data_IF_636052666918
#
_entry.id   IF_636052666918
#
_cell.length_a   1.000
_cell.length_b   1.000
_cell.length_c   1.000
_cell.angle_alpha   90.00
_cell.angle_beta   90.00
_cell.angle_gamma   90.00
#
_symmetry.space_group_name_H-M   'P 1'
#
loop_
_entity.id
_entity.type
_entity.pdbx_description
1 polymer ?
#
# COMPACT_ATOMS: atom_id res chain seq x y z
N UNK A 1 5.43 -1.64 7.13
CA UNK A 1 4.79 -1.97 8.06
C UNK A 1 3.22 -2.16 7.89
N UNK A 2 2.85 -0.32 7.19
CA UNK A 2 1.43 0.21 6.63
C UNK A 2 0.87 -1.04 5.85
N UNK A 3 1.88 -1.56 4.83
CA UNK A 3 1.64 -2.23 3.51
C UNK A 3 0.95 -3.17 4.40
N UNK A 4 1.83 -4.21 5.02
CA UNK A 4 1.42 -5.21 5.61
C UNK A 4 0.32 -5.18 6.13
N UNK A 5 0.21 -4.63 7.52
CA UNK A 5 -1.27 -4.05 8.26
C UNK A 5 -2.04 -4.06 7.55
N UNK A 6 -2.29 -3.37 5.85
CA UNK A 6 -3.76 -2.61 5.68
C UNK A 6 -3.82 -5.02 5.25
N UNK A 7 -3.32 -5.77 4.39
CA UNK A 7 -2.91 -6.69 4.43
C UNK A 7 -3.85 -7.52 5.33
N UNK A 8 -3.18 -8.00 6.05
CA UNK A 8 -3.89 -8.64 7.68
C UNK A 8 -5.25 -8.01 7.69
N UNK A 9 -4.88 -6.51 8.12
CA UNK A 9 -6.74 -6.08 8.09
C UNK A 9 -7.51 -6.59 7.25
N UNK A 10 -7.38 -6.51 5.67
CA UNK A 10 -8.53 -6.70 4.89
C UNK A 10 -8.31 -8.53 4.81
N UNK A 11 -7.57 -8.92 5.02
CA UNK A 11 -7.59 -10.81 5.17
C UNK A 11 -8.99 -11.00 6.12
N UNK A 12 -8.55 -10.88 7.49
CA UNK A 12 -9.47 -10.97 8.29
C UNK A 12 -10.17 -9.93 8.40
N UNK A 13 -10.75 -8.43 7.83
CA UNK A 13 -12.07 -7.97 8.36
C UNK A 13 -11.80 -7.32 9.62
N UNK A 14 -10.46 -7.14 10.40
CA UNK A 14 -10.21 -6.90 11.85
C UNK A 14 -11.31 -5.70 12.03
N UNK A 15 -11.15 -4.63 11.61
CA UNK A 15 -11.92 -3.55 11.93
C UNK A 15 -13.02 -3.23 11.55
N UNK A 16 -13.75 -3.76 10.43
CA UNK A 16 -15.30 -4.39 10.44
C UNK A 16 -15.60 -5.32 11.48
N UNK A 17 -14.94 -6.29 12.10
CA UNK A 17 -15.47 -7.21 12.95
C UNK A 17 -15.47 -6.28 14.18
N UNK A 18 -14.57 -5.57 14.92
CA UNK A 18 -14.53 -4.90 15.79
C UNK A 18 -15.62 -3.89 16.11
N UNK A 19 -15.68 -3.35 14.92
CA UNK A 19 -16.52 -1.81 15.10
C UNK A 19 -18.10 -2.75 15.22
N UNK A 20 -18.38 -3.95 13.88
CA UNK A 20 -19.44 -4.62 14.26
C UNK A 20 -19.77 -5.04 15.89
N UNK A 21 -18.67 -5.24 16.77
CA UNK A 21 -19.44 -6.63 17.83
C UNK A 21 -19.40 -5.01 18.48
N UNK A 22 -18.57 -4.05 19.05
CA UNK A 22 -19.01 -2.58 19.61
C UNK A 22 -20.20 -1.86 19.64
N UNK A 23 -20.95 -1.73 18.34
CA UNK A 23 -21.91 -1.25 17.71
C UNK A 23 -23.09 -2.18 18.24
N UNK A 24 -22.98 -3.49 18.40
CA UNK A 24 -24.12 -4.58 18.31
C UNK A 24 -24.47 -5.32 18.91
N UNK A 25 -23.32 -5.38 20.28
CA UNK A 25 -23.10 -5.92 21.55
C UNK A 25 -22.70 -7.44 20.87
N UNK A 26 -23.26 -8.19 22.28
CA UNK A 26 -23.11 -9.97 22.07
C UNK A 26 -24.44 -10.55 20.91
N UNK A 27 -25.26 -9.95 20.79
CA UNK A 27 -25.91 -10.88 19.29
C UNK A 27 -24.92 -10.48 18.13
N UNK A 28 -24.04 -9.95 17.75
CA UNK A 28 -23.36 -9.83 16.49
C UNK A 28 -22.74 -11.02 17.12
N UNK A 29 -21.78 -11.78 18.18
CA UNK A 29 -20.67 -12.39 18.24
C UNK A 29 -20.88 -13.68 17.27
N UNK A 30 -21.80 -14.48 16.73
CA UNK A 30 -22.12 -15.29 15.93
C UNK A 30 -22.76 -14.89 14.26
N UNK A 31 -22.58 -13.54 14.13
CA UNK A 31 -22.76 -12.83 12.56
C UNK A 31 -21.71 -12.65 11.52
N UNK A 32 -21.60 -13.70 10.91
CA UNK A 32 -20.06 -14.26 9.76
C UNK A 32 -20.60 -12.91 8.14
N UNK A 33 -20.77 -11.88 8.75
CA UNK A 33 -21.25 -10.78 7.92
C UNK A 33 -19.49 -10.55 6.93
N UNK A 34 -18.13 -10.30 7.77
CA UNK A 34 -17.53 -10.05 7.06
C UNK A 34 -16.56 -11.11 6.50
N UNK A 35 -16.43 -11.58 4.99
CA UNK A 35 -15.70 -12.95 5.07
C UNK A 35 -13.98 -12.40 5.27
N UNK A 36 -13.61 -13.35 5.55
CA UNK A 36 -12.08 -13.67 6.15
C UNK A 36 -11.54 -14.89 5.17
N UNK A 37 -10.22 -14.34 4.54
CA UNK A 37 -9.51 -14.85 4.00
C UNK A 37 -8.27 -15.23 3.82
N UNK A 38 -7.21 -16.19 3.70
CA UNK A 38 -5.85 -16.74 3.84
C UNK A 38 -5.18 -15.96 3.10
N UNK A 39 -4.29 -15.84 3.27
CA UNK A 39 -3.05 -15.06 2.69
C UNK A 39 -1.96 -15.75 1.66
N UNK A 40 -1.65 -16.93 2.31
CA UNK A 40 -0.80 -18.15 1.52
C UNK A 40 -1.29 -18.35 0.40
N UNK A 41 -0.69 -18.24 -0.38
CA UNK A 41 -1.04 -18.57 -2.14
C UNK A 41 -1.50 -17.32 -2.84
N UNK A 42 -2.24 -16.07 -1.76
CA UNK A 42 -2.31 -14.93 -2.52
C UNK A 42 -1.11 -14.29 -2.77
N UNK A 43 -1.58 -12.84 -4.25
CA UNK A 43 -0.75 -12.23 -4.86
C UNK A 43 -0.54 -11.26 -4.37
N UNK A 44 0.45 -10.17 -3.58
CA UNK A 44 0.66 -9.04 -4.00
C UNK A 44 1.46 -8.56 -5.19
N UNK A 45 0.98 -7.50 -5.77
CA UNK A 45 1.36 -6.79 -6.60
C UNK A 45 2.01 -5.26 -6.27
N UNK A 46 2.96 -5.44 -6.70
CA UNK A 46 4.41 -4.11 -5.86
C UNK A 46 4.68 -2.81 -6.83
N UNK A 47 3.64 -1.81 -7.09
CA UNK A 47 3.92 -0.92 -8.44
C UNK A 47 5.28 -0.15 -7.75
N UNK A 48 6.47 0.01 -8.52
CA UNK A 48 7.42 0.24 -7.99
C UNK A 48 8.41 -0.82 -7.33
N UNK A 49 7.85 -1.56 -6.92
CA UNK A 49 8.60 -2.89 -6.21
C UNK A 49 9.89 -2.78 -5.89
N UNK A 50 10.66 -2.90 -6.86
CA UNK A 50 12.02 -2.88 -7.13
C UNK A 50 12.93 -1.75 -6.23
N UNK A 51 12.13 -0.80 -5.49
CA UNK A 51 12.49 -0.08 -4.58
C UNK A 51 12.83 -0.82 -3.19
N UNK A 52 13.50 0.27 -2.69
CA UNK A 52 13.87 -0.28 -1.23
C UNK A 52 12.55 -0.33 -0.46
N UNK A 53 11.64 0.25 -0.07
CA UNK A 53 9.65 0.24 0.26
C UNK A 53 9.49 -1.08 -0.10
N UNK A 54 9.62 -1.41 -1.38
CA UNK A 54 8.56 -2.52 -2.29
C UNK A 54 9.39 -4.07 -1.90
N UNK A 55 10.82 -3.68 -2.03
CA UNK A 55 11.62 -5.09 -1.76
C UNK A 55 11.43 -5.34 0.24
N UNK A 56 11.06 -4.29 0.86
CA UNK A 56 10.75 -4.70 2.38
C UNK A 56 9.90 -5.54 2.42
N UNK A 57 8.37 -4.71 1.78
CA UNK A 57 7.11 -5.48 2.00
C UNK A 57 7.73 -6.62 1.18
N UNK A 58 8.16 -7.47 0.35
CA UNK A 58 8.18 -8.06 -0.50
C UNK A 58 8.81 -9.58 0.76
N UNK A 59 10.00 -8.99 1.57
CA UNK A 59 10.42 -9.36 2.69
C UNK A 59 9.91 -10.32 3.56
N UNK A 60 8.13 -9.47 3.76
CA UNK A 60 7.66 -9.72 4.97
C UNK A 60 6.24 -10.88 4.00
N UNK A 61 6.36 -10.35 3.02
CA UNK A 61 5.22 -11.17 2.28
C UNK A 61 5.72 -12.30 2.03
N UNK A 62 6.36 -12.81 1.51
CA UNK A 62 7.23 -14.05 1.41
C UNK A 62 6.92 -15.22 2.52
N UNK A 63 7.78 -14.84 3.25
CA UNK A 63 7.89 -15.63 4.85
C UNK A 63 6.19 -15.69 4.98
N UNK A 64 5.41 -14.89 4.62
CA UNK A 64 3.44 -15.04 5.12
C UNK A 64 3.01 -16.27 3.83
N UNK A 65 4.13 -16.52 3.03
CA UNK A 65 3.06 -17.66 2.39
C UNK A 65 2.72 -16.81 0.82
N UNK A 66 2.56 -15.52 0.73
CA UNK A 66 2.09 -15.02 -0.75
C UNK A 66 3.12 -14.73 -1.78
N UNK A 67 2.54 -14.12 -3.05
CA UNK A 67 3.36 -14.52 -4.33
C UNK A 67 3.62 -13.18 -4.93
N UNK A 68 4.92 -12.90 -5.05
CA UNK A 68 5.26 -11.46 -5.15
C UNK A 68 4.99 -11.26 -6.91
N UNK A 69 4.14 -9.75 -6.78
CA UNK A 69 4.71 -9.48 -8.65
C UNK A 69 5.07 -7.91 -8.83
N UNK A 70 5.95 -7.79 -9.19
CA UNK A 70 6.52 -6.20 -9.48
C UNK A 70 6.44 -5.72 -10.74
N UNK A 71 6.00 -4.12 -10.57
CA UNK A 71 5.98 -3.55 -11.83
C UNK A 71 6.78 -2.55 -11.79
N UNK A 72 7.52 -2.80 -12.80
CA UNK A 72 8.99 -1.34 -12.59
C UNK A 72 8.84 -0.46 -13.90
N UNK A 73 9.45 0.94 -13.79
CA UNK A 73 9.77 1.15 -15.00
C UNK A 73 10.42 0.58 -15.96
N UNK A 74 11.84 -0.05 -15.83
CA UNK A 74 12.42 -0.62 -16.81
C UNK A 74 11.98 -2.49 -17.18
N UNK A 75 11.01 -2.72 -16.18
CA UNK A 75 10.38 -3.99 -16.41
C UNK A 75 11.33 -5.02 -16.69
N UNK A 76 12.57 -4.80 -15.50
CA UNK A 76 13.16 -5.99 -15.00
C UNK A 76 13.64 -5.20 -13.57
N UNK A 77 13.67 -6.39 -12.73
CA UNK A 77 14.91 -5.68 -11.24
C UNK A 77 16.37 -5.11 -11.52
N UNK A 78 17.03 -4.60 -11.01
CA UNK A 78 18.09 -4.01 -10.75
C UNK A 78 18.93 -4.95 -10.77
N UNK A 79 20.05 -4.98 -11.23
CA UNK A 79 21.53 -6.24 -11.44
C UNK A 79 21.57 -6.38 -9.93
N UNK A 80 21.81 -7.63 -9.33
CA UNK A 80 22.15 -7.92 -7.98
C UNK A 80 21.06 -7.78 -7.28
N UNK A 81 19.66 -7.48 -7.43
CA UNK A 81 18.68 -7.58 -6.61
C UNK A 81 18.32 -8.80 -5.67
N UNK A 82 18.14 -8.94 -4.35
CA UNK A 82 17.85 -9.81 -3.78
C UNK A 82 17.01 -10.41 -4.09
N UNK A 83 15.77 -10.25 -5.31
CA UNK A 83 14.91 -11.14 -5.32
C UNK A 83 15.54 -11.76 -7.02
N UNK A 84 16.48 -11.19 -7.63
CA UNK A 84 16.47 -11.31 -9.15
C UNK A 84 16.20 -12.93 -9.75
N UNK A 85 16.81 -13.73 -8.75
CA UNK A 85 16.67 -15.06 -9.39
C UNK A 85 15.80 -16.16 -8.23
N UNK A 86 14.26 -15.29 -7.50
CA UNK A 86 13.78 -15.95 -6.97
C UNK A 86 12.30 -16.43 -8.10
N UNK A 87 11.77 -17.85 -7.42
CA UNK A 87 10.63 -18.36 -8.26
C UNK A 87 9.68 -17.73 -7.78
N UNK A 88 9.27 -17.13 -6.44
CA UNK A 88 8.12 -16.33 -5.89
C UNK A 88 8.14 -14.88 -6.03
N UNK A 89 9.10 -14.62 -6.58
CA UNK A 89 8.97 -12.96 -7.39
C UNK A 89 9.07 -12.83 -8.63
N UNK A 90 8.08 -12.14 -9.50
CA UNK A 90 7.99 -11.97 -10.65
C UNK A 90 7.88 -10.58 -11.36
N UNK A 91 8.72 -9.85 -12.28
CA UNK A 91 8.26 -8.63 -12.52
C UNK A 91 7.57 -8.78 -13.75
N UNK A 92 6.32 -8.21 -13.99
CA UNK A 92 5.35 -7.96 -14.79
C UNK A 92 5.11 -6.58 -15.55
N UNK A 93 4.05 -6.92 -16.60
CA UNK A 93 3.45 -5.27 -16.95
C UNK A 93 2.56 -4.96 -15.86
N UNK A 94 2.31 -3.46 -16.00
CA UNK A 94 0.94 -3.55 -14.93
C UNK A 94 -0.28 -4.15 -15.01
N UNK A 95 -0.41 -4.29 -16.70
CA UNK A 95 -2.06 -4.58 -16.62
C UNK A 95 -2.17 -6.28 -16.09
N UNK A 96 -0.80 -7.05 -16.50
CA UNK A 96 -0.46 -8.06 -15.74
C UNK A 96 -0.50 -7.75 -13.79
N UNK A 97 0.18 -7.15 -13.67
CA UNK A 97 0.04 -7.02 -12.14
C UNK A 97 -1.31 -6.74 -11.48
N UNK A 98 -2.11 -5.94 -11.67
CA UNK A 98 -3.57 -5.57 -11.56
C UNK A 98 -4.56 -6.39 -11.51
N UNK A 99 -4.63 -7.33 -12.75
CA UNK A 99 -5.48 -8.57 -13.40
C UNK A 99 -5.01 -9.45 -12.45
N UNK A 100 -3.86 -9.82 -11.95
CA UNK A 100 -3.45 -11.01 -11.59
C UNK A 100 -3.43 -10.74 -9.75
N UNK A 101 -3.38 -9.59 -9.25
CA UNK A 101 -3.26 -9.78 -7.69
C UNK A 101 -4.58 -9.55 -6.83
N UNK A 102 -4.28 -10.14 -5.62
CA UNK A 102 -5.01 -10.28 -4.91
C UNK A 102 -5.03 -9.15 -3.58
N UNK A 103 -3.55 -8.06 -3.59
CA UNK A 103 -3.83 -6.61 -3.23
C UNK A 103 -2.61 -6.12 -3.81
N UNK A 104 -3.03 -4.67 -4.08
CA UNK A 104 -1.99 -3.97 -4.94
C UNK A 104 -1.54 -3.04 -3.77
N UNK A 105 -0.27 -2.61 -3.87
CA UNK A 105 0.41 -2.04 -3.41
C UNK A 105 1.16 -0.78 -4.03
N UNK A 106 1.17 0.49 -3.66
CA UNK A 106 1.93 1.52 -4.51
C UNK A 106 3.13 1.80 -3.62
N UNK A 107 4.43 1.70 -4.56
CA UNK A 107 5.73 2.09 -3.67
C UNK A 107 6.69 3.19 -4.64
N UNK A 108 6.25 3.52 -5.44
CA UNK A 108 6.71 4.62 -6.25
C UNK A 108 6.88 5.75 -6.06
N UNK A 109 7.56 6.68 -6.22
CA UNK A 109 7.41 7.91 -6.11
C UNK A 109 6.35 8.93 -6.75
N UNK A 110 5.88 10.00 -6.13
CA UNK A 110 5.06 11.05 -7.19
C UNK A 110 6.42 11.63 -7.66
N UNK A 111 5.84 11.81 -9.60
CA UNK A 111 6.34 12.35 -10.48
C UNK A 111 5.64 13.40 -11.73
N UNK A 112 5.86 13.41 -12.51
CA UNK A 112 4.88 13.63 -13.38
C UNK A 112 4.28 12.69 -14.20
N UNK A 113 4.89 11.52 -14.70
CA UNK A 113 4.89 10.23 -15.09
C UNK A 113 4.06 9.08 -14.14
N UNK A 114 3.99 9.57 -12.85
CA UNK A 114 3.02 8.42 -11.40
C UNK A 114 1.79 9.04 -10.81
N UNK A 115 1.71 10.77 -11.15
CA UNK A 115 0.67 11.55 -11.21
C UNK A 115 -0.33 11.09 -11.88
N UNK A 116 -1.63 10.67 -10.99
CA UNK A 116 -2.99 9.96 -11.23
C UNK A 116 -2.66 9.01 -12.70
N UNK A 117 -1.44 8.22 -12.47
CA UNK A 117 -1.08 6.73 -12.81
C UNK A 117 -2.41 5.75 -12.53
N UNK A 118 -3.00 5.91 -11.61
CA UNK A 118 -4.40 4.95 -11.25
C UNK A 118 -5.39 5.53 -11.04
N UNK A 119 -6.11 5.25 -11.90
CA UNK A 119 -7.47 5.75 -11.94
C UNK A 119 -8.49 4.64 -12.24
N UNK A 120 -10.17 5.02 -12.85
CA UNK A 120 -10.96 3.97 -13.31
C UNK A 120 -10.36 3.07 -14.07
N UNK A 121 -9.27 2.99 -15.19
CA UNK A 121 -8.78 1.88 -15.71
C UNK A 121 -8.29 1.07 -15.50
N UNK A 122 -7.52 1.32 -14.66
CA UNK A 122 -6.13 0.62 -13.86
C UNK A 122 -7.25 0.01 -12.78
N UNK A 123 -8.05 0.59 -12.21
CA UNK A 123 -9.12 0.13 -10.91
C UNK A 123 -9.74 -1.04 -11.64
N UNK A 124 -9.78 -1.03 -12.73
CA UNK A 124 -11.07 -1.94 -13.70
C UNK A 124 -10.51 -2.86 -14.10
N UNK A 125 -9.11 -2.82 -14.07
CA UNK A 125 -8.57 -3.93 -14.59
C UNK A 125 -8.45 -5.18 -13.33
N UNK A 126 -8.76 -4.59 -11.63
CA UNK A 126 -8.00 -5.45 -10.93
C UNK A 126 -9.17 -6.48 -10.80
N UNK A 127 -9.22 -7.64 -9.83
CA UNK A 127 -10.11 -8.70 -9.65
C UNK A 127 -11.12 -7.77 -8.94
N UNK A 128 -12.44 -8.43 -8.93
CA UNK A 128 -13.60 -7.17 -7.34
C UNK A 128 -13.42 -7.97 -6.45
N UNK A 129 -12.60 -8.88 -6.00
CA UNK A 129 -11.87 -9.08 -4.90
C UNK A 129 -11.11 -8.59 -4.35
N UNK A 130 -10.38 -7.69 -5.02
CA UNK A 130 -8.54 -7.41 -4.96
C UNK A 130 -8.91 -6.19 -3.99
N UNK A 131 -7.94 -5.51 -3.50
CA UNK A 131 -7.91 -4.25 -2.30
C UNK A 131 -6.67 -3.47 -2.86
N UNK A 132 -6.79 -2.11 -2.96
CA UNK A 132 -5.89 -1.21 -3.93
C UNK A 132 -5.12 -0.67 -2.39
N UNK A 133 -3.84 -0.46 -2.15
CA UNK A 133 -3.00 -0.06 -0.94
C UNK A 133 -2.13 1.23 -1.46
N UNK A 134 -2.70 2.46 -0.93
CA UNK A 134 -1.61 3.39 -0.96
C UNK A 134 -0.93 3.86 0.14
N UNK A 135 0.74 3.72 0.53
CA UNK A 135 1.06 4.21 1.46
C UNK A 135 2.34 5.06 1.29
N UNK A 136 2.22 5.58 -0.49
CA UNK A 136 3.08 6.46 -0.92
C UNK A 136 3.04 7.72 -0.84
N UNK A 137 2.18 7.98 -1.86
CA UNK A 137 1.83 9.67 -2.12
C UNK A 137 0.14 9.54 -2.55
N UNK A 138 -0.74 10.27 -1.85
CA UNK A 138 -1.69 10.59 -2.38
C UNK A 138 -2.39 10.43 -4.26
N UNK A 139 -1.29 11.66 -4.59
CA UNK A 139 -1.26 12.12 -5.93
C UNK A 139 -1.03 11.10 -6.84
N UNK A 140 -0.87 9.89 -7.02
CA UNK A 140 -0.56 8.70 -7.80
C UNK A 140 -1.79 8.40 -7.95
N UNK A 141 -3.04 8.16 -7.55
CA UNK A 141 -4.41 7.69 -7.31
C UNK A 141 -4.83 8.73 -8.36
N UNK A 142 -5.73 8.48 -9.35
CA UNK A 142 -6.96 10.21 -9.17
C UNK A 142 -8.16 9.57 -8.15
N UNK A 143 -7.77 10.40 -7.13
CA UNK A 143 -9.08 10.18 -5.96
C UNK A 143 -10.90 10.37 -6.85
N UNK A 144 -11.12 11.11 -7.39
CA UNK A 144 -12.09 11.12 -8.08
C UNK A 144 -12.49 9.90 -8.70
N UNK A 145 -11.65 9.52 -9.50
CA UNK A 145 -12.08 8.40 -10.03
C UNK A 145 -11.81 6.99 -9.10
N UNK A 146 -11.16 6.99 -7.90
CA UNK A 146 -11.20 6.22 -7.16
C UNK A 146 -12.60 6.16 -6.42
N UNK A 147 -13.03 7.38 -5.69
CA UNK A 147 -14.38 7.61 -5.20
C UNK A 147 -15.23 6.45 -6.49
N UNK A 148 -15.79 6.89 -7.04
CA UNK A 148 -16.35 6.39 -8.00
C UNK A 148 -16.29 4.64 -8.07
N UNK A 149 -15.33 4.61 -8.86
CA UNK A 149 -15.28 2.72 -8.33
C UNK A 149 -15.73 2.28 -7.11
N UNK A 150 -15.48 3.15 -5.81
CA UNK A 150 -14.96 2.51 -4.41
C UNK A 150 -16.81 2.53 -4.36
N UNK A 151 -17.60 3.23 -4.65
CA UNK A 151 -18.85 3.47 -4.90
C UNK A 151 -19.58 2.48 -5.95
N UNK A 152 -19.38 2.89 -6.74
CA UNK A 152 -19.74 1.33 -7.93
C UNK A 152 -18.95 -0.08 -7.36
N UNK A 153 -18.54 -0.50 -6.31
CA UNK A 153 -17.75 -1.05 -5.52
C UNK A 153 -17.19 -2.44 -6.62
N UNK A 154 -16.19 -1.72 -7.56
CA UNK A 154 -15.26 -2.50 -8.71
C UNK A 154 -14.15 -2.90 -7.89
N UNK A 155 -13.67 -3.07 -6.93
CA UNK A 155 -12.75 -3.78 -6.18
C UNK A 155 -13.13 -3.69 -4.80
N UNK A 156 -12.73 -4.83 -3.66
CA UNK A 156 -13.37 -5.11 -2.65
C UNK A 156 -13.03 -4.20 -1.62
N UNK A 157 -12.07 -3.17 -2.00
CA UNK A 157 -11.51 -2.04 -0.77
C UNK A 157 -10.37 -1.57 -1.46
N UNK A 158 -10.01 -0.34 -0.78
CA UNK A 158 -8.82 -0.03 -0.38
C UNK A 158 -8.57 0.43 0.81
N UNK A 159 -6.82 0.82 1.47
CA UNK A 159 -6.44 1.48 1.76
C UNK A 159 -5.28 2.66 2.17
N UNK A 160 -5.76 3.56 2.16
CA UNK A 160 -4.97 4.89 1.86
C UNK A 160 -4.67 5.43 3.39
N UNK A 161 -3.15 5.58 3.38
CA UNK A 161 -2.25 5.98 4.42
C UNK A 161 -1.85 7.43 3.82
N UNK A 162 -2.39 7.88 2.83
CA UNK A 162 -1.95 9.17 2.16
C UNK A 162 -3.11 9.33 0.95
N UNK A 163 -3.40 10.76 0.82
CA UNK A 163 -4.59 11.21 0.01
C UNK A 163 -4.10 12.60 -0.95
N UNK A 164 -5.17 12.74 -1.87
CA UNK A 164 -4.23 13.52 -2.90
C UNK A 164 -4.46 15.02 -2.32
N UNK A 165 -5.39 15.43 -1.01
CA UNK A 165 -5.48 16.86 -0.54
C UNK A 165 -5.45 15.76 0.96
N UNK A 166 -4.44 16.17 2.22
CA UNK A 166 -4.59 16.30 3.56
C UNK A 166 -4.45 17.13 4.35
N UNK A 167 -5.24 17.22 5.38
CA UNK A 167 -6.51 16.33 5.30
C UNK A 167 -7.52 16.21 4.17
N UNK A 168 -8.07 15.24 3.53
CA UNK A 168 -9.28 15.31 3.14
C UNK A 168 -10.06 16.20 3.29
N UNK A 169 -11.15 16.95 2.20
CA UNK A 169 -12.07 17.29 2.26
C UNK A 169 -12.89 17.16 3.31
N UNK A 170 -13.68 18.27 4.06
CA UNK A 170 -14.56 17.67 5.33
C UNK A 170 -15.75 16.94 4.32
N UNK A 171 -16.18 17.53 3.07
CA UNK A 171 -17.42 16.42 2.41
C UNK A 171 -16.89 15.82 1.47
N UNK A 172 -15.63 15.60 1.58
CA UNK A 172 -15.21 13.99 0.51
C UNK A 172 -16.08 13.12 1.13
N UNK A 173 -16.57 12.32 -0.25
CA UNK A 173 -17.33 10.67 0.09
C UNK A 173 -16.19 9.86 0.23
N UNK A 174 -14.63 10.00 0.71
CA UNK A 174 -14.22 9.04 1.20
C UNK A 174 -14.75 8.46 2.77
N UNK A 175 -14.76 9.84 3.85
CA UNK A 175 -15.76 9.25 5.15
C UNK A 175 -16.97 8.95 4.89
N UNK A 176 -17.33 8.65 3.79
CA UNK A 176 -18.52 7.87 3.87
C UNK A 176 -18.58 6.22 3.60
N UNK A 177 -17.31 5.92 2.62
CA UNK A 177 -17.39 4.54 2.33
C UNK A 177 -16.63 3.72 2.96
N UNK A 178 -17.43 2.48 3.42
CA UNK A 178 -17.52 1.34 4.22
C UNK A 178 -16.31 0.71 4.09
N UNK A 179 -15.89 0.41 2.42
CA UNK A 179 -14.70 -0.11 1.92
C UNK A 179 -13.61 0.93 1.41
N UNK A 180 -13.46 1.89 2.38
CA UNK A 180 -12.21 2.85 2.24
C UNK A 180 -11.86 3.05 3.21
N UNK A 181 -10.09 2.51 3.93
CA UNK A 181 -9.72 2.44 5.38
C UNK A 181 -8.77 4.15 4.81
N UNK A 182 -9.10 4.85 5.69
CA UNK A 182 -8.23 5.76 5.72
C UNK A 182 -7.37 5.65 6.87
N UNK A 183 -6.14 5.88 6.77
CA UNK A 183 -5.00 6.71 7.75
C UNK A 183 -4.22 7.88 8.09
N UNK A 184 -4.27 8.93 9.17
CA UNK A 184 -3.69 10.21 8.99
C UNK A 184 -2.18 10.03 8.60
N UNK A 185 -1.52 9.47 7.61
CA UNK A 185 -0.51 9.28 7.26
C UNK A 185 0.72 9.38 8.32
N UNK A 186 0.65 8.27 8.84
CA UNK A 186 1.34 7.41 9.74
C UNK A 186 2.17 6.34 9.66
N UNK A 187 2.68 5.93 8.64
CA UNK A 187 3.16 5.13 7.96
C UNK A 187 4.74 5.55 8.47
N UNK A 188 5.08 6.59 8.81
CA UNK A 188 6.41 7.27 9.15
C UNK A 188 6.40 7.12 10.65
N UNK A 189 5.47 7.45 11.24
CA UNK A 189 5.16 8.35 12.90
C UNK A 189 5.67 6.67 13.97
N UNK A 190 6.23 5.83 13.48
CA UNK A 190 6.59 4.74 14.93
C UNK A 190 7.95 5.53 15.37
N UNK A 191 7.58 5.36 17.10
CA UNK A 191 8.01 5.54 17.79
C UNK A 191 10.44 5.80 17.87
N UNK A 192 10.26 4.30 16.61
CA UNK A 192 11.59 4.05 16.49
C UNK A 192 12.10 4.35 15.37
N UNK A 193 10.92 4.83 14.30
CA UNK A 193 11.48 5.36 13.10
C UNK A 193 11.70 6.87 13.43
N UNK A 194 10.92 7.56 14.32
CA UNK A 194 11.25 9.04 14.39
C UNK A 194 12.88 9.43 14.84
N UNK A 195 12.74 8.16 15.83
CA UNK A 195 13.86 8.60 16.72
C UNK A 195 15.01 8.28 15.46
N UNK A 196 15.33 7.14 15.19
CA UNK A 196 16.39 7.16 13.49
C UNK A 196 16.12 8.06 12.69
N UNK A 197 15.29 8.89 12.34
CA UNK A 197 15.04 10.09 11.54
C UNK A 197 16.03 11.12 12.67
N UNK A 198 15.71 11.45 13.47
CA UNK A 198 16.92 12.41 14.47
C UNK A 198 17.81 12.11 14.48
N UNK A 199 18.21 10.98 14.89
CA UNK A 199 19.88 10.47 14.87
C UNK A 199 20.49 10.78 13.47
N UNK A 200 19.80 10.17 12.52
CA UNK A 200 20.34 10.57 10.99
C UNK A 200 20.55 11.87 10.80
N UNK A 201 19.96 12.81 11.22
CA UNK A 201 19.66 14.40 10.69
C UNK A 201 20.72 15.12 12.11
N UNK A 202 21.28 14.49 13.01
CA UNK A 202 22.69 15.15 13.79
C UNK A 202 23.57 14.54 13.32
N UNK A 203 23.58 13.07 12.73
CA UNK A 203 24.62 12.57 12.10
C UNK A 203 25.22 13.68 10.63
N UNK A 204 24.20 13.90 10.13
CA UNK A 204 24.58 14.63 8.65
C UNK A 204 24.75 15.75 9.17
N UNK A 205 24.20 16.86 10.13
CA UNK A 205 24.77 17.96 10.63
C UNK A 205 26.20 17.59 10.99
N UNK A 206 26.54 17.18 11.79
CA UNK A 206 27.62 16.50 12.66
C UNK A 206 28.84 16.24 11.26
N UNK A 207 28.71 15.31 10.38
CA UNK A 207 29.47 15.04 9.25
C UNK A 207 29.95 16.28 8.62
N UNK A 208 28.84 16.98 8.46
CA UNK A 208 29.12 18.62 7.47
C UNK A 208 30.18 19.39 8.33
N UNK A 209 29.53 19.77 9.51
CA UNK A 209 30.31 20.44 10.48
C UNK A 209 31.95 20.16 10.34
N UNK A 210 32.13 18.75 10.06
CA UNK A 210 33.53 17.96 10.21
C UNK A 210 34.06 17.83 8.79
N UNK A 211 33.67 18.90 8.16
CA UNK A 211 33.66 18.73 6.36
C UNK A 211 33.77 17.22 5.75
N UNK A 212 32.98 16.61 5.92
CA UNK A 212 32.73 15.13 5.88
C UNK A 212 31.17 15.11 5.37
N UNK A 213 31.09 15.18 3.83
CA UNK A 213 29.85 15.31 3.33
C UNK A 213 29.23 13.90 3.12
N UNK A 214 27.97 13.73 3.53
CA UNK A 214 27.09 12.15 3.46
C UNK A 214 25.41 12.89 3.00
N UNK A 215 24.86 11.48 2.42
CA UNK A 215 23.68 11.41 2.19
C UNK A 215 23.27 12.75 1.12
N UNK A 216 24.16 12.96 0.16
CA UNK A 216 23.70 14.23 -0.60
C UNK A 216 22.65 13.82 -1.49
N UNK A 217 21.49 15.12 -1.84
CA UNK A 217 20.66 14.53 -2.61
C UNK A 217 20.24 15.67 -3.70
N UNK A 218 20.69 15.51 -4.88
CA UNK A 218 21.25 16.36 -6.34
C UNK A 218 19.49 16.49 -6.60
#
# INVERSE_FOLDING_TARGET
HMVITYVMNFSAAIFQQAKMLHEGNQSNFRVFQHPIYEITNKKIGLIGGSGTIGTAVADVALPLGMEVLISSRSGRLPKGHKYENSDRVKVVPMDELLASSDFVSINCPLNSETRHSIGDREIRLMKPTAFLINTARGAIINEAELINCMKDKVIAGCGLDTQEMEPPHPDSDLWKLDNVFLTPHIGWRRLETRQRLVDMTTDNIDSYIKGKIRNVVN
#
